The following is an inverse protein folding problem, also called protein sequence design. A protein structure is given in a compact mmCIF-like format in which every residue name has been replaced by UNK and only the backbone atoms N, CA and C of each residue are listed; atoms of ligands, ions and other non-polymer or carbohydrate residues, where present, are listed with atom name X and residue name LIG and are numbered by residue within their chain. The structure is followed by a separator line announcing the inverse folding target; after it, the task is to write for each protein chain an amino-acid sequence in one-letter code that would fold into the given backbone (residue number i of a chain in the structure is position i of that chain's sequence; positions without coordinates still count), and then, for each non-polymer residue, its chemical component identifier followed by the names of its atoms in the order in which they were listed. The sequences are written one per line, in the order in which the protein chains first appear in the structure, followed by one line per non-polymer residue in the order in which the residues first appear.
data_IF_584635710092
#
_entry.id   IF_584635710092
#
_cell.length_a   1.000
_cell.length_b   1.000
_cell.length_c   1.000
_cell.angle_alpha   90.00
_cell.angle_beta   90.00
_cell.angle_gamma   90.00
#
_symmetry.space_group_name_H-M   'P 1'
#
loop_
_entity.id
_entity.type
_entity.pdbx_description
1 polymer ?
#
# COMPACT_ATOMS: atom_id res chain seq x y z
N UNK A 1 -14.09 -1.15 -3.32
CA UNK A 1 -12.59 -1.01 -3.11
C UNK A 1 -12.08 -1.21 -4.55
N UNK A 2 -12.81 -1.73 -5.35
CA UNK A 2 -12.13 -1.76 -6.43
C UNK A 2 -12.46 -0.15 -7.26
N UNK A 3 -13.08 0.46 -6.83
CA UNK A 3 -13.02 2.40 -7.67
C UNK A 3 -12.73 2.95 -6.68
N UNK A 4 -11.40 3.01 -6.85
CA UNK A 4 -10.01 3.87 -6.07
C UNK A 4 -10.02 5.15 -6.69
N UNK A 5 -10.40 6.55 -5.94
CA UNK A 5 -10.18 7.67 -6.07
C UNK A 5 -8.97 8.05 -6.69
N UNK A 6 -8.15 8.86 -7.84
CA UNK A 6 -6.79 8.69 -8.35
C UNK A 6 -6.23 9.17 -7.36
N UNK A 7 -6.63 10.25 -6.22
CA UNK A 7 -5.58 10.24 -5.61
C UNK A 7 -5.12 9.26 -4.35
N UNK A 8 -6.26 8.15 -4.25
CA UNK A 8 -5.99 7.27 -3.30
C UNK A 8 -5.16 5.99 -4.10
N UNK A 9 -4.64 6.51 -5.17
CA UNK A 9 -4.17 4.97 -5.84
C UNK A 9 -2.55 5.28 -5.74
N UNK A 10 -2.49 4.74 -3.86
CA UNK A 10 -1.25 4.14 -3.74
C UNK A 10 -0.49 2.82 -2.75
N UNK A 11 -0.06 2.36 -2.37
CA UNK A 11 0.18 1.68 -1.15
C UNK A 11 0.37 0.52 -1.71
N UNK A 12 -0.88 -0.45 -1.33
CA UNK A 12 -0.85 -1.60 -1.50
C UNK A 12 -0.88 -1.99 -3.20
N UNK A 13 -1.54 -0.72 -4.11
CA UNK A 13 -1.23 -1.31 -5.26
C UNK A 13 -0.17 -1.15 -6.27
N UNK A 14 1.25 -0.92 -5.24
CA UNK A 14 2.22 -0.87 -5.75
C UNK A 14 3.24 -2.40 -5.94
N UNK A 15 2.30 -3.04 -5.39
CA UNK A 15 2.15 -4.70 -5.22
C UNK A 15 1.59 -5.17 -6.36
N UNK A 16 0.64 -5.13 -7.41
CA UNK A 16 0.16 -5.62 -8.68
C UNK A 16 -0.45 -4.83 -9.31
N UNK A 17 -0.93 -4.92 -10.67
CA UNK A 17 -1.81 -4.54 -11.36
C UNK A 17 -3.31 -4.60 -11.34
N UNK A 18 -3.09 -5.61 -10.64
CA UNK A 18 -4.79 -5.58 -10.25
C UNK A 18 -4.90 -5.64 -8.57
N UNK A 19 -5.46 -4.90 -8.20
CA UNK A 19 -5.48 -5.21 -6.79
C UNK A 19 -6.87 -4.04 -6.20
N UNK A 20 -7.67 -4.26 -4.91
CA UNK A 20 -8.64 -3.56 -4.49
C UNK A 20 -8.34 -3.30 -2.97
N UNK A 21 -8.54 -1.93 -2.80
CA UNK A 21 -7.48 -1.13 -1.54
C UNK A 21 -8.12 0.05 -0.90
N UNK A 22 -7.78 -0.31 0.48
CA UNK A 22 -8.27 1.23 1.01
C UNK A 22 -6.82 1.71 2.03
N UNK A 23 -7.00 3.16 1.85
CA UNK A 23 -6.09 3.88 2.64
C UNK A 23 -6.49 4.49 3.57
N UNK A 24 -5.41 4.53 4.86
CA UNK A 24 -5.45 5.54 5.85
C UNK A 24 -4.22 6.21 6.21
N UNK A 25 -4.21 7.37 6.94
CA UNK A 25 -3.25 7.85 7.30
C UNK A 25 -3.67 9.04 8.70
N UNK A 26 -2.94 9.59 9.39
CA UNK A 26 -3.53 10.18 10.66
C UNK A 26 -2.04 10.80 11.41
N UNK A 27 -1.88 12.17 11.40
CA UNK A 27 -1.06 12.71 12.01
C UNK A 27 -1.05 12.19 13.87
N UNK A 28 0.07 11.38 14.03
CA UNK A 28 -0.07 11.57 16.02
C UNK A 28 0.48 12.84 16.34
N UNK A 29 -0.29 13.53 16.77
CA UNK A 29 -0.20 14.97 17.61
C UNK A 29 0.92 15.23 18.08
N UNK A 30 1.12 14.03 19.00
CA UNK A 30 2.13 14.08 20.40
C UNK A 30 3.51 13.99 20.22
N UNK A 31 3.84 13.27 18.98
CA UNK A 31 5.58 13.23 18.14
C UNK A 31 5.48 13.88 16.91
N UNK A 32 4.50 14.44 16.49
CA UNK A 32 4.86 15.08 15.17
C UNK A 32 4.91 14.01 14.13
N UNK A 33 4.88 12.58 14.09
CA UNK A 33 5.30 11.46 13.21
C UNK A 33 3.77 11.02 12.27
N UNK A 34 3.90 10.72 11.23
CA UNK A 34 2.59 10.02 10.55
C UNK A 34 2.36 7.85 10.96
N UNK A 35 1.10 8.55 11.29
CA UNK A 35 0.31 6.72 11.49
C UNK A 35 -0.14 6.21 10.01
N UNK A 36 0.14 5.61 8.92
CA UNK A 36 0.24 5.12 7.14
C UNK A 36 -0.37 3.85 7.59
N UNK A 37 -1.40 3.56 6.82
CA UNK A 37 -1.71 2.00 6.17
C UNK A 37 -2.72 1.96 4.98
N UNK A 38 -2.17 1.08 4.50
CA UNK A 38 -2.58 0.25 3.20
C UNK A 38 -3.08 -1.49 3.41
N UNK A 39 -4.05 -1.83 3.05
CA UNK A 39 -4.96 -3.08 2.85
C UNK A 39 -5.50 -3.43 2.05
N UNK A 40 -5.62 -4.73 1.70
CA UNK A 40 -6.90 -5.03 0.36
C UNK A 40 -5.84 -6.31 -0.46
N UNK A 41 -6.43 -6.77 -1.51
CA UNK A 41 -5.88 -7.59 -2.10
C UNK A 41 -5.59 -7.12 -2.87
N UNK A 42 -4.43 -7.89 -3.68
CA UNK A 42 -3.21 -7.59 -4.72
C UNK A 42 -3.16 -8.93 -5.72
N UNK A 43 -3.28 -8.66 -7.05
CA UNK A 43 -3.07 -10.47 -8.01
C UNK A 43 -4.87 -10.64 -8.38
N UNK A 44 -4.87 -11.71 -9.49
CA UNK A 44 -6.04 -12.48 -10.09
C UNK A 44 -6.03 -13.59 -9.36
N UNK A 45 -7.72 -13.85 -9.59
CA UNK A 45 -7.79 -15.32 -9.41
C UNK A 45 -6.59 -16.33 -8.76
N UNK A 46 -6.03 -17.44 -8.58
CA UNK A 46 -5.32 -18.09 -7.51
C UNK A 46 -4.10 -17.49 -7.48
N UNK A 47 -3.67 -16.42 -8.38
CA UNK A 47 -2.68 -15.82 -8.01
C UNK A 47 -2.76 -14.49 -7.55
N UNK A 48 -3.17 -14.43 -5.58
CA UNK A 48 -3.99 -13.37 -5.34
C UNK A 48 -3.52 -13.31 -3.94
N UNK A 49 -3.13 -12.54 -2.98
CA UNK A 49 -3.02 -12.49 -1.76
C UNK A 49 -3.43 -11.26 -1.22
N UNK A 50 -4.35 -11.19 0.57
CA UNK A 50 -4.52 -10.41 1.01
C UNK A 50 -3.20 -9.98 1.83
N UNK A 51 -3.26 -8.36 1.59
CA UNK A 51 -2.28 -8.20 2.69
C UNK A 51 -2.50 -6.81 3.32
N UNK A 52 -2.05 -6.26 4.81
CA UNK A 52 -2.07 -5.21 5.42
C UNK A 52 -1.11 -4.75 6.11
N UNK A 53 -0.93 -3.38 5.62
CA UNK A 53 0.99 -2.67 5.69
C UNK A 53 0.18 -1.60 6.73
N UNK A 54 0.65 -1.84 7.94
CA UNK A 54 0.52 -0.52 9.19
C UNK A 54 2.26 -0.21 9.09
N UNK A 55 2.37 1.21 9.60
CA UNK A 55 3.43 1.76 9.67
C UNK A 55 3.19 3.05 10.63
N UNK A 56 3.85 3.52 11.77
CA UNK A 56 3.93 4.56 12.77
C UNK A 56 5.47 5.04 12.53
N UNK A 57 5.40 5.80 13.25
CA UNK A 57 6.76 6.79 13.66
C UNK A 57 7.22 7.37 12.11
N UNK A 58 6.35 7.51 11.36
CA UNK A 58 7.07 7.92 9.70
C UNK A 58 7.28 9.95 9.97
N UNK A 59 8.25 10.13 9.23
CA UNK A 59 8.72 11.47 9.71
C UNK A 59 7.82 12.57 9.07
N UNK A 60 7.34 11.71 7.53
CA UNK A 60 6.09 12.68 6.58
C UNK A 60 5.26 11.59 6.78
N UNK A 61 3.96 11.96 6.15
CA UNK A 61 3.17 11.11 5.35
C UNK A 61 3.43 10.65 4.26
N UNK A 62 4.52 11.52 2.80
CA UNK A 62 5.30 10.61 2.24
C UNK A 62 6.09 10.01 2.43
N UNK A 63 6.51 10.10 3.46
CA UNK A 63 7.81 8.79 3.94
C UNK A 63 6.81 7.25 4.26
N UNK A 64 6.15 7.33 5.12
CA UNK A 64 5.30 6.30 5.29
C UNK A 64 4.40 5.68 4.20
N UNK A 65 4.09 6.73 3.15
CA UNK A 65 3.58 5.96 1.70
C UNK A 65 5.16 5.37 1.21
N UNK A 66 5.45 5.85 0.71
CA UNK A 66 7.01 5.19 0.19
C UNK A 66 7.37 3.97 0.99
N UNK A 67 7.32 3.63 2.42
CA UNK A 67 7.57 2.48 2.79
C UNK A 67 6.44 1.58 2.91
N UNK A 68 5.11 2.04 2.88
CA UNK A 68 4.09 1.27 2.51
C UNK A 68 4.52 0.77 0.79
N UNK A 69 4.51 1.51 0.16
CA UNK A 69 4.74 0.68 -1.34
C UNK A 69 6.40 0.23 -1.07
N UNK A 70 6.95 0.21 -0.59
CA UNK A 70 8.27 -0.85 -1.11
C UNK A 70 7.96 -1.83 -0.31
N UNK A 71 7.31 -2.09 0.62
CA UNK A 71 6.47 -3.20 1.33
C UNK A 71 5.49 -3.97 0.25
N UNK A 72 5.04 -3.54 -0.39
CA UNK A 72 3.80 -4.08 -1.04
C UNK A 72 4.56 -4.44 -2.64
N UNK A 73 5.61 -3.68 -2.89
CA UNK A 73 6.05 -3.95 -3.83
C UNK A 73 7.28 -5.54 -4.04
N UNK A 74 7.56 -5.28 -2.64
CA UNK A 74 8.70 -6.71 -2.60
C UNK A 74 7.73 -7.86 -2.33
N UNK A 75 6.40 -7.79 -1.68
CA UNK A 75 5.35 -8.90 -1.87
C UNK A 75 4.86 -9.20 -3.49
N UNK A 76 4.46 -8.40 -3.95
CA UNK A 76 4.51 -8.64 -5.17
C UNK A 76 5.58 -9.27 -6.28
N UNK A 77 6.92 -9.10 -5.81
CA UNK A 77 7.82 -9.76 -6.49
C UNK A 77 7.99 -10.83 -5.72
N UNK A 78 7.61 -10.98 -4.69
CA UNK A 78 7.71 -12.62 -3.61
C UNK A 78 6.80 -13.93 -4.13
N UNK A 79 5.71 -12.81 -4.62
CA UNK A 79 4.61 -13.74 -4.81
C UNK A 79 4.12 -14.07 -6.74
N UNK A 80 5.30 -13.32 -7.46
CA UNK A 80 5.19 -13.50 -9.05
C UNK A 80 4.09 -12.88 -9.36
N UNK A 81 3.74 -11.37 -8.62
CA UNK A 81 2.24 -10.80 -9.59
C UNK A 81 2.71 -9.54 -10.44
N UNK A 82 1.64 -9.69 -11.48
CA UNK A 82 1.87 -8.86 -12.52
C UNK A 82 1.99 -7.24 -11.83
N UNK A 83 3.28 -6.53 -11.50
CA UNK A 83 3.21 -4.93 -11.49
C UNK A 83 3.52 -3.78 -12.84
N UNK A 84 3.04 -2.51 -12.01
CA UNK A 84 2.86 -1.81 -13.36
C UNK A 84 4.44 -1.65 -13.96
N UNK A 85 3.94 -1.03 -15.20
CA UNK A 85 4.91 -1.02 -15.88
C UNK A 85 5.64 -0.17 -15.51
N UNK A 86 7.39 -0.03 -16.34
CA UNK A 86 8.24 1.09 -16.28
C UNK A 86 7.70 2.14 -16.79
#
# INVERSE_FOLDING_TARGET
MQHVASDQNWGISAGSRDFALKNGWRLNGNNNTWIVNSIGQIGSGNNSATIAIFSDQNSSLKHGIATVEKLAKFTGVALNLPTSKN
#
